data_IF_219480235550
#
_entry.id   IF_219480235550
#
_cell.length_a   1.000
_cell.length_b   1.000
_cell.length_c   1.000
_cell.angle_alpha   90.00
_cell.angle_beta   90.00
_cell.angle_gamma   90.00
#
_symmetry.space_group_name_H-M   'P 1'
#
loop_
_entity.id
_entity.type
_entity.pdbx_description
1 polymer ?
#
# COMPACT_ATOMS: atom_id res chain seq x y z
N UNK A 1 -8.91 -26.03 0.49
CA UNK A 1 -9.50 -25.05 1.63
C UNK A 1 -10.11 -25.70 2.52
N UNK A 2 -9.56 -25.87 3.58
CA UNK A 2 -10.03 -26.71 4.71
C UNK A 2 -11.73 -26.05 4.64
N UNK A 3 -12.49 -26.89 5.99
CA UNK A 3 -13.61 -26.19 6.45
C UNK A 3 -13.58 -25.42 8.00
N UNK A 4 -14.11 -24.41 7.89
CA UNK A 4 -13.88 -23.45 9.28
C UNK A 4 -13.59 -24.61 10.23
N UNK A 5 -14.89 -25.45 10.60
CA UNK A 5 -14.42 -26.08 11.49
C UNK A 5 -13.12 -26.84 12.00
N UNK A 6 -12.27 -27.77 10.22
CA UNK A 6 -11.33 -28.11 10.53
C UNK A 6 -10.66 -27.34 10.73
N UNK A 7 -10.52 -25.98 10.24
CA UNK A 7 -9.40 -24.85 10.44
C UNK A 7 -9.61 -24.98 12.63
N UNK A 8 -10.56 -24.49 13.10
CA UNK A 8 -10.13 -24.60 14.14
C UNK A 8 -10.11 -25.58 14.71
N UNK A 9 -10.52 -26.77 14.58
CA UNK A 9 -9.64 -27.70 15.22
C UNK A 9 -8.11 -28.16 15.04
N UNK A 10 -7.42 -27.55 14.02
CA UNK A 10 -5.78 -28.09 13.93
C UNK A 10 -5.40 -26.90 14.69
N UNK A 11 -5.95 -25.56 14.33
CA UNK A 11 -5.29 -24.66 15.04
C UNK A 11 -4.94 -24.61 16.87
N UNK A 12 -6.61 -25.17 17.08
CA UNK A 12 -6.86 -25.16 18.56
C UNK A 12 -5.72 -26.64 19.23
N UNK A 13 -5.73 -27.91 18.35
CA UNK A 13 -5.10 -29.16 18.97
C UNK A 13 -3.36 -29.13 18.48
N UNK A 14 -3.03 -27.70 17.83
CA UNK A 14 -1.08 -27.28 17.78
C UNK A 14 -0.99 -26.54 18.58
N UNK A 15 -2.12 -25.59 19.65
CA UNK A 15 -1.86 -25.06 20.66
C UNK A 15 -2.34 -25.78 22.00
N UNK A 16 -2.58 -26.87 21.95
CA UNK A 16 -2.84 -27.98 23.14
C UNK A 16 -4.07 -27.65 23.87
N UNK A 17 -5.16 -26.84 23.34
CA UNK A 17 -6.39 -26.08 24.06
C UNK A 17 -7.17 -27.25 23.89
N UNK A 18 -8.49 -27.48 24.78
CA UNK A 18 -8.95 -28.43 24.50
C UNK A 18 -10.22 -27.70 24.11
N UNK A 19 -11.12 -28.64 24.12
CA UNK A 19 -12.71 -28.04 23.09
C UNK A 19 -13.58 -27.08 24.46
N UNK A 20 -13.37 -27.54 25.66
CA UNK A 20 -14.25 -26.68 26.72
C UNK A 20 -13.46 -25.31 26.72
N UNK A 21 -12.07 -25.40 26.97
CA UNK A 21 -11.40 -24.24 27.12
C UNK A 21 -11.88 -23.12 26.43
N UNK A 22 -11.58 -23.47 25.07
CA UNK A 22 -11.74 -22.59 23.50
C UNK A 22 -13.27 -22.37 23.76
N UNK A 23 -14.22 -23.63 23.89
CA UNK A 23 -15.93 -23.06 23.57
C UNK A 23 -16.12 -22.46 24.86
N UNK A 24 -15.68 -21.89 26.27
CA UNK A 24 -15.74 -21.23 27.81
C UNK A 24 -16.75 -20.88 27.67
N UNK A 25 -17.49 -20.01 27.80
CA UNK A 25 -18.82 -19.33 27.94
C UNK A 25 -19.54 -18.87 26.65
N UNK A 26 -19.07 -19.04 25.61
CA UNK A 26 -19.44 -18.53 24.38
C UNK A 26 -20.32 -19.69 24.23
N UNK A 27 -19.88 -20.57 23.76
CA UNK A 27 -20.92 -21.98 23.54
C UNK A 27 -20.92 -23.20 24.06
N UNK A 28 -21.42 -23.61 24.23
CA UNK A 28 -20.92 -25.41 24.94
C UNK A 28 -20.25 -25.89 23.97
N UNK A 29 -19.72 -27.22 25.02
CA UNK A 29 -18.53 -27.64 24.25
C UNK A 29 -19.31 -28.87 23.02
N UNK A 30 -20.61 -29.21 22.95
CA UNK A 30 -20.98 -30.23 22.08
C UNK A 30 -21.00 -29.38 21.00
N UNK A 31 -21.68 -27.88 20.65
CA UNK A 31 -21.25 -26.69 19.55
C UNK A 31 -19.96 -27.09 19.49
N UNK A 32 -19.33 -26.63 19.96
CA UNK A 32 -17.78 -26.18 19.23
C UNK A 32 -17.53 -27.70 18.70
N UNK A 33 -17.74 -28.91 19.04
CA UNK A 33 -17.48 -30.16 18.33
C UNK A 33 -17.89 -30.70 17.29
N UNK A 34 -19.47 -29.85 17.61
CA UNK A 34 -20.16 -30.10 15.93
C UNK A 34 -20.15 -29.06 14.68
N UNK A 35 -19.02 -28.21 15.48
CA UNK A 35 -18.26 -27.29 14.84
C UNK A 35 -17.33 -27.33 14.11
N UNK A 36 -16.22 -27.91 14.65
CA UNK A 36 -14.76 -28.43 14.68
C UNK A 36 -15.47 -29.70 13.52
N UNK A 37 -16.37 -30.70 13.89
CA UNK A 37 -16.79 -31.80 12.44
C UNK A 37 -17.46 -31.40 11.21
N UNK A 38 -17.46 -30.41 11.25
CA UNK A 38 -18.20 -29.56 9.65
C UNK A 38 -19.57 -29.73 10.22
N UNK A 39 -20.45 -30.35 11.50
CA UNK A 39 -22.00 -30.53 11.29
C UNK A 39 -22.96 -29.44 12.10
N UNK A 40 -22.20 -28.22 12.12
CA UNK A 40 -22.89 -26.63 12.39
C UNK A 40 -21.78 -25.27 12.34
N UNK A 41 -22.69 -24.63 11.70
CA UNK A 41 -22.08 -23.39 10.71
C UNK A 41 -21.96 -22.52 12.62
N UNK A 42 -20.88 -21.81 12.67
CA UNK A 42 -21.36 -20.76 13.48
C UNK A 42 -22.09 -19.93 13.19
N UNK A 43 -22.35 -19.28 13.72
CA UNK A 43 -23.30 -17.47 13.25
C UNK A 43 -21.70 -16.28 13.45
N UNK A 44 -21.64 -15.55 12.71
CA UNK A 44 -20.39 -15.14 12.58
C UNK A 44 -19.91 -14.21 13.41
N UNK A 45 -20.36 -13.86 14.60
CA UNK A 45 -20.02 -13.26 15.99
C UNK A 45 -19.34 -14.35 16.62
N UNK A 46 -20.05 -15.56 16.76
CA UNK A 46 -19.14 -16.69 17.49
C UNK A 46 -17.90 -17.29 16.88
N UNK A 47 -18.03 -17.17 15.39
CA UNK A 47 -17.07 -17.58 14.31
C UNK A 47 -15.42 -16.46 14.59
N UNK A 48 -16.41 -15.25 14.96
CA UNK A 48 -15.13 -14.21 15.24
C UNK A 48 -14.43 -14.23 16.63
N UNK A 49 -15.00 -14.41 17.55
CA UNK A 49 -14.68 -14.62 19.38
C UNK A 49 -13.79 -16.21 19.12
N UNK A 50 -14.25 -17.35 18.73
CA UNK A 50 -13.27 -18.39 18.38
C UNK A 50 -11.89 -18.16 17.75
N UNK A 51 -12.34 -17.63 16.80
CA UNK A 51 -10.75 -16.95 16.02
C UNK A 51 -10.04 -16.20 17.49
N UNK A 52 -10.48 -15.21 17.77
CA UNK A 52 -9.65 -13.99 18.28
C UNK A 52 -9.45 -14.92 19.78
N UNK A 53 -10.38 -16.09 20.10
CA UNK A 53 -9.60 -17.00 21.26
C UNK A 53 -8.50 -17.42 21.27
N UNK A 54 -8.44 -18.45 20.18
CA UNK A 54 -7.07 -18.91 19.41
C UNK A 54 -6.07 -17.94 19.17
N UNK A 55 -6.25 -16.68 19.42
CA UNK A 55 -4.98 -15.47 19.45
C UNK A 55 -4.62 -15.26 18.03
N UNK A 56 -5.48 -15.39 16.87
CA UNK A 56 -5.13 -14.51 15.36
C UNK A 56 -5.65 -14.45 15.09
N UNK A 57 -5.73 -13.58 13.94
CA UNK A 57 -6.45 -12.73 13.27
C UNK A 57 -7.47 -13.58 12.20
N UNK A 58 -8.56 -12.69 11.72
CA UNK A 58 -9.38 -13.36 10.86
C UNK A 58 -8.42 -13.47 9.42
N UNK A 59 -7.53 -12.88 9.10
CA UNK A 59 -6.91 -12.90 7.57
C UNK A 59 -5.89 -13.92 8.24
N UNK A 60 -5.46 -14.05 9.17
CA UNK A 60 -4.06 -14.85 9.26
C UNK A 60 -5.15 -16.23 9.49
N UNK A 61 -6.18 -16.67 9.75
CA UNK A 61 -7.37 -17.54 10.14
C UNK A 61 -7.59 -18.16 8.82
N UNK A 62 -8.10 -17.42 7.55
CA UNK A 62 -7.88 -17.43 6.29
C UNK A 62 -6.99 -17.96 5.45
N UNK A 63 -6.09 -17.67 5.94
CA UNK A 63 -4.80 -18.28 5.07
C UNK A 63 -4.50 -19.63 5.99
N UNK A 64 -4.26 -20.08 6.77
CA UNK A 64 -4.33 -21.20 6.92
C UNK A 64 -5.39 -21.83 6.57
N UNK A 65 -6.62 -21.53 6.72
CA UNK A 65 -8.10 -22.53 6.12
C UNK A 65 -7.28 -23.18 4.65
N UNK A 66 -6.44 -21.76 3.89
CA UNK A 66 -6.47 -21.77 2.80
C UNK A 66 -4.89 -22.64 2.19
N UNK A 67 -4.79 -23.49 3.32
CA UNK A 67 -3.40 -24.06 2.96
C UNK A 67 -2.31 -23.58 3.03
N UNK A 68 -1.98 -22.18 4.23
CA UNK A 68 -0.87 -21.43 4.34
C UNK A 68 -0.91 -20.62 2.37
N UNK A 69 -2.24 -20.06 2.20
CA UNK A 69 -1.93 -19.39 0.94
C UNK A 69 -3.11 -18.32 0.97
N UNK A 70 -2.59 -16.65 0.12
CA UNK A 70 -3.92 -16.18 -0.09
C UNK A 70 -4.96 -16.89 -0.79
N UNK A 71 -6.51 -16.61 -0.92
CA UNK A 71 -7.27 -16.72 -2.14
C UNK A 71 -6.91 -15.59 -3.78
N UNK A 72 -7.46 -16.19 -4.29
CA UNK A 72 -7.03 -15.54 -5.96
C UNK A 72 -6.67 -13.89 -5.93
N UNK A 73 -8.46 -13.86 -5.43
CA UNK A 73 -8.27 -12.20 -5.16
C UNK A 73 -7.94 -11.26 -3.99
N UNK A 74 -7.42 -12.22 -3.07
CA UNK A 74 -7.01 -11.68 -1.75
C UNK A 74 -5.44 -11.34 -2.07
N UNK A 75 -4.63 -12.48 -3.02
CA UNK A 75 -3.25 -12.34 -3.45
C UNK A 75 -2.83 -11.30 -4.33
N UNK A 76 -3.94 -11.06 -5.14
CA UNK A 76 -3.66 -9.60 -6.16
C UNK A 76 -3.99 -8.74 -5.40
N UNK A 77 -4.43 -7.89 -4.37
CA UNK A 77 -4.42 -7.07 -3.84
C UNK A 77 -3.10 -6.76 -2.43
N UNK A 78 -2.71 -8.12 -1.67
CA UNK A 78 -1.45 -8.13 -1.26
C UNK A 78 -0.32 -7.90 -2.21
N UNK A 79 0.04 -8.37 -3.59
CA UNK A 79 0.63 -8.34 -4.53
C UNK A 79 0.57 -6.73 -5.27
N UNK A 80 -0.79 -6.15 -5.06
CA UNK A 80 -0.66 -4.93 -5.47
C UNK A 80 0.47 -3.94 -4.23
N UNK A 81 -0.20 -3.90 -2.63
CA UNK A 81 0.30 -3.28 -1.99
C UNK A 81 2.07 -3.38 -1.89
N UNK A 82 2.43 -4.77 -2.00
CA UNK A 82 3.72 -5.07 -1.90
C UNK A 82 4.97 -4.19 -3.56
N UNK A 83 3.91 -4.09 -4.45
CA UNK A 83 4.66 -3.32 -5.12
C UNK A 83 5.19 -1.79 -4.94
N UNK A 84 6.27 -1.89 -4.64
CA UNK A 84 7.26 -0.62 -4.20
C UNK A 84 7.74 0.50 -4.45
N UNK A 85 7.81 -0.24 -6.54
CA UNK A 85 8.49 0.35 -7.58
C UNK A 85 8.20 0.19 -8.57
N UNK A 86 8.09 1.26 -9.57
CA UNK A 86 7.87 1.49 -10.72
C UNK A 86 8.53 0.30 -11.76
N UNK A 87 10.06 -0.04 -11.25
CA UNK A 87 10.67 -1.17 -12.08
C UNK A 87 10.72 -2.03 -11.82
N UNK A 88 9.49 -2.67 -10.67
CA UNK A 88 8.71 -4.13 -10.63
C UNK A 88 7.87 -4.42 -12.08
N UNK A 89 8.25 -4.65 -13.02
CA UNK A 89 8.19 -4.82 -14.55
C UNK A 89 7.66 -6.22 -14.19
N UNK A 90 8.14 -7.23 -13.77
CA UNK A 90 7.76 -8.19 -13.76
C UNK A 90 6.64 -8.87 -12.41
N UNK A 91 6.47 -8.04 -11.99
CA UNK A 91 5.24 -8.58 -10.63
C UNK A 91 4.27 -7.77 -11.38
N UNK A 92 4.34 -6.23 -11.69
CA UNK A 92 3.48 -5.85 -12.67
C UNK A 92 2.49 -6.95 -13.95
N UNK A 93 3.53 -7.27 -14.58
CA UNK A 93 3.01 -8.07 -15.90
C UNK A 93 2.15 -9.35 -14.95
N UNK A 94 3.33 -10.26 -14.05
CA UNK A 94 2.36 -11.41 -12.85
C UNK A 94 0.88 -10.59 -12.67
N UNK A 95 0.78 -9.71 -11.73
CA UNK A 95 -0.54 -9.17 -11.83
C UNK A 95 -1.19 -9.14 -12.83
N UNK A 96 -0.83 -8.33 -13.47
CA UNK A 96 -1.88 -8.12 -14.93
C UNK A 96 -2.47 -9.59 -15.19
N UNK A 97 -1.80 -10.74 -15.37
CA UNK A 97 -2.34 -11.83 -16.11
C UNK A 97 -3.49 -12.20 -14.87
N UNK A 98 -2.84 -12.28 -14.03
CA UNK A 98 -3.93 -12.79 -12.69
C UNK A 98 -5.32 -12.24 -12.26
N UNK A 99 -5.36 -10.58 -12.61
CA UNK A 99 -6.55 -10.10 -13.15
C UNK A 99 -7.32 -10.49 -14.10
N UNK A 100 -6.86 -11.13 -15.39
CA UNK A 100 -7.76 -11.44 -16.34
C UNK A 100 -8.70 -12.80 -15.87
N UNK A 101 -8.34 -13.38 -15.07
CA UNK A 101 -9.17 -14.33 -14.37
C UNK A 101 -10.51 -14.29 -13.47
N UNK A 102 -10.59 -12.68 -13.73
CA UNK A 102 -11.94 -11.92 -12.93
C UNK A 102 -12.46 -10.79 -13.65
N UNK A 103 -12.70 -11.55 -15.28
CA UNK A 103 -13.63 -10.52 -15.88
C UNK A 103 -14.77 -9.46 -15.85
N UNK A 104 -15.46 -10.38 -14.66
CA UNK A 104 -16.53 -9.99 -13.95
C UNK A 104 -16.21 -8.56 -12.90
N UNK A 105 -15.13 -9.17 -11.94
CA UNK A 105 -15.02 -8.24 -10.79
C UNK A 105 -14.70 -6.69 -11.27
N UNK A 106 -15.66 -5.87 -10.53
CA UNK A 106 -15.39 -4.55 -11.27
C UNK A 106 -13.70 -4.07 -10.73
N UNK A 107 -13.80 -4.24 -9.12
CA UNK A 107 -12.83 -3.96 -8.79
C UNK A 107 -11.28 -4.14 -8.76
N UNK A 108 -11.32 -5.51 -9.27
CA UNK A 108 -10.04 -6.02 -10.07
C UNK A 108 -9.98 -5.65 -11.69
N UNK A 109 -11.21 -5.42 -11.99
CA UNK A 109 -11.43 -4.56 -13.62
C UNK A 109 -10.59 -3.27 -13.49
N UNK A 110 -10.62 -2.18 -12.34
CA UNK A 110 -10.05 -1.50 -11.60
C UNK A 110 -8.64 -1.15 -11.69
N UNK A 111 -8.16 -2.32 -10.92
CA UNK A 111 -6.50 -2.58 -10.36
C UNK A 111 -6.16 -2.56 -12.19
N UNK A 112 -6.74 -3.43 -12.68
CA UNK A 112 -6.40 -3.88 -14.09
C UNK A 112 -5.88 -2.50 -15.11
N UNK A 113 -6.60 -2.22 -14.81
CA UNK A 113 -6.76 -0.45 -15.80
C UNK A 113 -5.51 0.12 -15.08
N UNK A 114 -5.59 0.34 -13.88
CA UNK A 114 -4.52 0.80 -13.14
C UNK A 114 -2.99 0.70 -13.42
N UNK A 115 -2.83 -0.29 -13.08
CA UNK A 115 -1.84 -1.46 -13.69
C UNK A 115 -1.09 -1.01 -14.88
N UNK A 116 -2.31 -1.01 -16.16
CA UNK A 116 -1.94 -1.21 -17.35
C UNK A 116 -1.29 0.38 -17.47
N UNK A 117 -1.90 1.64 -16.55
CA UNK A 117 -1.80 2.83 -17.26
C UNK A 117 0.10 2.92 -16.12
N UNK A 118 0.03 2.29 -15.12
CA UNK A 118 1.27 2.36 -14.44
C UNK A 118 2.33 1.95 -15.28
N UNK A 119 2.16 0.98 -15.72
CA UNK A 119 3.04 0.00 -17.22
C UNK A 119 2.63 0.88 -18.75
N UNK A 120 2.77 2.11 -19.04
CA UNK A 120 2.01 2.57 -19.92
C UNK A 120 3.77 2.78 -20.71
N UNK A 121 3.74 3.04 -21.78
CA UNK A 121 4.87 3.42 -22.56
C UNK A 121 4.77 5.05 -22.69
N UNK A 122 3.95 5.42 -22.22
CA UNK A 122 3.74 7.09 -22.22
C UNK A 122 2.77 7.94 -21.60
N UNK A 123 2.68 9.24 -21.11
CA UNK A 123 2.10 9.56 -20.34
C UNK A 123 0.80 9.82 -21.15
N UNK A 124 0.98 9.89 -22.33
CA UNK A 124 -0.30 10.07 -23.19
C UNK A 124 -1.56 8.74 -22.57
N UNK A 125 -0.59 7.70 -23.20
CA UNK A 125 -1.70 5.97 -23.03
C UNK A 125 -2.13 6.16 -22.02
N UNK A 126 -1.13 6.38 -20.57
CA UNK A 126 -1.26 6.45 -19.06
C UNK A 126 -2.53 7.38 -19.20
N UNK A 127 -2.88 8.71 -19.73
CA UNK A 127 -4.25 9.41 -19.43
C UNK A 127 -5.15 9.06 -19.84
N UNK A 128 -5.04 8.18 -21.07
CA UNK A 128 -6.51 7.66 -21.90
C UNK A 128 -6.61 6.71 -21.20
N UNK A 129 -6.15 6.39 -20.47
CA UNK A 129 -6.55 4.81 -19.64
C UNK A 129 -7.00 5.32 -17.99
N UNK A 130 -6.74 6.55 -17.28
CA UNK A 130 -7.12 6.71 -16.10
C UNK A 130 -8.29 7.60 -16.11
N UNK A 131 -7.67 8.74 -16.88
CA UNK A 131 -8.78 9.92 -16.67
C UNK A 131 -9.92 9.79 -17.12
N UNK A 132 -11.01 8.48 -17.93
CA UNK A 132 -12.24 8.36 -17.88
C UNK A 132 -12.72 8.03 -16.55
N UNK A 133 -11.62 6.89 -16.13
CA UNK A 133 -11.90 6.23 -14.56
C UNK A 133 -11.86 6.94 -13.60
N UNK A 134 -11.34 8.25 -13.63
CA UNK A 134 -10.81 9.44 -12.63
C UNK A 134 -12.39 9.55 -12.74
N UNK A 135 -12.56 10.43 -13.94
CA UNK A 135 -14.11 11.44 -13.67
C UNK A 135 -15.30 10.73 -13.61
N UNK A 136 -15.49 9.32 -13.45
CA UNK A 136 -16.79 8.57 -13.65
C UNK A 136 -16.35 7.79 -12.22
N UNK A 137 -15.86 7.85 -11.66
CA UNK A 137 -16.00 6.74 -10.36
C UNK A 137 -15.21 7.94 -9.08
N UNK A 138 -13.99 7.35 -9.44
CA UNK A 138 -12.78 7.92 -8.03
C UNK A 138 -12.87 9.14 -7.36
N UNK A 139 -13.02 10.48 -8.30
CA UNK A 139 -13.59 11.95 -8.34
C UNK A 139 -15.02 11.84 -7.34
N UNK A 140 -15.73 11.02 -7.74
CA UNK A 140 -16.72 10.65 -6.63
C UNK A 140 -16.97 10.09 -5.60
N UNK A 141 -15.89 9.46 -5.21
CA UNK A 141 -15.68 8.84 -3.66
C UNK A 141 -15.56 9.82 -2.75
N UNK A 142 -17.13 9.44 -1.56
CA UNK A 142 -16.40 10.54 -0.44
C UNK A 142 -15.60 10.34 0.59
N UNK A 143 -15.06 8.71 0.78
CA UNK A 143 -14.65 8.28 1.68
C UNK A 143 -13.37 7.45 0.61
N UNK A 144 -12.32 7.25 0.94
CA UNK A 144 -11.17 6.48 0.52
C UNK A 144 -10.82 5.55 1.27
N UNK A 145 -11.17 4.20 0.90
CA UNK A 145 -10.56 2.79 1.50
C UNK A 145 -8.72 3.00 1.30
N UNK A 146 -8.28 2.07 2.06
CA UNK A 146 -6.77 1.43 2.27
C UNK A 146 -6.70 1.27 0.34
N UNK A 147 -7.20 0.31 -0.34
CA UNK A 147 -6.89 0.12 -1.54
C UNK A 147 -7.21 1.40 -2.73
N UNK A 148 -8.11 2.35 -2.01
CA UNK A 148 -7.95 3.95 -3.29
C UNK A 148 -6.98 4.56 -3.06
N UNK A 149 -6.39 4.58 -1.65
CA UNK A 149 -5.05 5.12 -1.30
C UNK A 149 -4.08 4.73 -2.11
N UNK A 150 -3.68 3.32 -2.35
CA UNK A 150 -2.56 2.34 -2.90
C UNK A 150 -2.72 2.70 -4.40
N UNK A 151 -3.89 2.28 -4.79
CA UNK A 151 -4.57 3.11 -6.47
C UNK A 151 -4.05 4.72 -6.33
N UNK A 152 -4.41 5.26 -5.67
CA UNK A 152 -4.22 6.75 -6.11
C UNK A 152 -2.66 7.34 -6.29
N UNK A 153 -2.07 6.25 -5.62
CA UNK A 153 -0.36 6.62 -5.05
C UNK A 153 -0.06 6.35 -6.23
N UNK A 154 -0.32 4.81 -7.49
CA UNK A 154 0.21 4.59 -8.47
C UNK A 154 -0.10 5.29 -9.42
N UNK A 155 -1.28 5.92 -9.47
CA UNK A 155 -1.79 7.07 -10.96
C UNK A 155 -1.13 8.30 -10.71
N UNK A 156 -0.82 8.78 -9.86
CA UNK A 156 -0.18 10.19 -9.01
C UNK A 156 -0.07 11.11 -10.43
N UNK A 157 1.08 10.13 -11.27
CA UNK A 157 1.97 11.27 -12.58
C UNK A 157 0.89 11.27 -13.29
N UNK A 158 -0.08 10.89 -13.55
CA UNK A 158 -1.32 11.24 -14.87
C UNK A 158 -2.23 12.34 -14.44
N UNK A 159 -1.84 13.08 -13.21
CA UNK A 159 -2.61 14.17 -13.57
C UNK A 159 -1.78 15.02 -13.13
N UNK A 160 -2.48 16.75 -13.47
CA UNK A 160 -1.95 18.01 -13.69
C UNK A 160 -1.68 18.43 -12.21
N UNK A 161 -0.48 19.15 -12.01
CA UNK A 161 -0.38 19.86 -10.34
C UNK A 161 -0.84 20.21 -9.77
N UNK A 162 -2.00 21.17 -9.77
CA UNK A 162 -3.20 21.57 -8.69
C UNK A 162 -3.68 20.51 -8.81
N UNK A 163 -4.49 19.46 -9.63
CA UNK A 163 -4.95 17.97 -9.08
C UNK A 163 -4.57 17.19 -8.58
N UNK A 164 -2.94 17.15 -8.40
CA UNK A 164 -2.33 16.38 -7.66
C UNK A 164 -2.10 17.15 -6.45
N UNK A 165 -2.12 18.17 -5.91
CA UNK A 165 -1.88 18.57 -4.53
C UNK A 165 -3.36 18.22 -4.00
N UNK A 166 -4.74 18.62 -4.34
CA UNK A 166 -5.55 18.13 -4.02
C UNK A 166 -5.81 16.96 -3.77
N UNK A 167 -5.26 15.52 -4.59
CA UNK A 167 -5.10 14.90 -3.89
C UNK A 167 -4.31 14.24 -2.94
N UNK A 168 -2.91 14.80 -2.72
CA UNK A 168 -1.94 14.56 -1.18
C UNK A 168 -2.64 15.41 -0.65
N UNK A 169 -3.12 16.19 -0.42
CA UNK A 169 -3.77 16.70 0.89
C UNK A 169 -4.80 15.64 1.22
N UNK A 170 -5.57 15.27 0.70
CA UNK A 170 -6.90 14.76 0.88
C UNK A 170 -6.49 13.33 1.29
N UNK A 171 -5.52 12.17 0.71
CA UNK A 171 -4.90 11.36 1.23
C UNK A 171 -4.10 11.41 1.93
N UNK A 172 -3.25 12.70 2.53
CA UNK A 172 -2.34 12.89 3.69
C UNK A 172 -3.76 12.87 5.36
N UNK A 173 -4.66 13.46 4.53
CA UNK A 173 -5.95 13.62 6.07
C UNK A 173 -6.23 12.81 6.15
N UNK A 174 -6.88 11.70 4.75
CA UNK A 174 -7.51 10.25 4.89
C UNK A 174 -6.79 9.26 5.87
N UNK A 175 -5.42 9.50 5.68
CA UNK A 175 -4.56 8.99 6.09
C UNK A 175 -4.53 9.07 8.08
N UNK A 176 -3.60 10.32 8.05
CA UNK A 176 -3.93 10.97 9.15
C UNK A 176 -4.91 10.37 10.61
N UNK A 177 -6.42 10.42 10.09
CA UNK A 177 -7.57 10.44 10.56
C UNK A 177 -7.91 9.00 10.74
N UNK A 178 -7.70 8.46 9.20
CA UNK A 178 -8.66 7.20 9.17
C UNK A 178 -7.97 6.14 9.45
N UNK A 179 -6.55 6.01 9.21
CA UNK A 179 -5.36 5.01 8.69
C UNK A 179 -4.25 5.36 9.03
N UNK A 180 -4.06 5.75 10.14
CA UNK A 180 -2.57 5.88 11.10
C UNK A 180 -1.44 5.46 10.72
N UNK A 181 -1.71 3.85 10.55
CA UNK A 181 -0.76 2.93 10.21
C UNK A 181 -0.38 2.64 8.85
N UNK A 182 -0.80 3.39 8.34
CA UNK A 182 -0.43 3.27 6.90
C UNK A 182 0.97 4.80 6.35
N UNK A 183 1.61 4.92 7.66
CA UNK A 183 2.67 6.10 7.87
C UNK A 183 3.71 6.15 6.32
N UNK A 184 3.56 4.68 6.20
CA UNK A 184 4.83 4.46 4.77
C UNK A 184 4.26 4.99 3.30
N UNK A 185 2.79 4.75 2.87
CA UNK A 185 1.81 5.48 1.81
C UNK A 185 1.64 7.20 2.29
N UNK A 186 1.71 7.25 3.37
CA UNK A 186 1.75 8.69 3.65
C UNK A 186 3.15 9.38 3.38
N UNK A 187 4.20 8.88 3.23
CA UNK A 187 5.31 9.35 3.17
C UNK A 187 5.66 9.44 1.71
N UNK A 188 5.12 8.33 0.59
CA UNK A 188 4.47 8.84 -0.71
C UNK A 188 4.21 9.68 -1.00
N UNK A 189 2.72 9.85 -0.53
CA UNK A 189 2.37 11.69 -1.04
C UNK A 189 2.93 12.32 -0.48
N UNK A 190 3.27 12.80 0.78
CA UNK A 190 4.19 13.53 1.41
C UNK A 190 5.69 13.94 -0.13
N UNK A 191 6.22 13.06 -0.16
CA UNK A 191 7.43 13.22 -0.97
C UNK A 191 6.64 13.78 -2.37
N UNK A 192 6.02 13.08 -2.67
CA UNK A 192 5.73 13.19 -4.24
C UNK A 192 4.87 15.14 -4.10
N UNK A 193 3.99 15.48 -3.09
CA UNK A 193 3.63 16.77 -3.13
C UNK A 193 4.35 17.47 -3.23
N UNK A 194 6.01 17.24 -2.38
CA UNK A 194 7.36 17.98 -2.53
C UNK A 194 8.14 18.60 -3.47
N UNK A 195 7.69 17.03 -4.33
CA UNK A 195 8.15 17.16 -5.77
C UNK A 195 7.60 18.24 -6.78
N UNK A 196 6.19 17.79 -6.47
CA UNK A 196 5.73 19.47 -7.51
C UNK A 196 5.76 20.55 -6.92
N UNK A 197 6.04 20.89 -5.97
CA UNK A 197 6.51 22.14 -5.28
C UNK A 197 7.55 22.33 -5.54
N UNK A 198 8.74 21.80 -5.88
CA UNK A 198 10.61 22.14 -6.16
C UNK A 198 9.88 22.34 -7.76
N UNK A 199 9.30 21.50 -8.48
CA UNK A 199 9.16 21.64 -9.75
C UNK A 199 8.37 23.27 -10.20
N UNK A 200 7.89 23.23 -9.21
CA UNK A 200 6.93 24.78 -9.18
C UNK A 200 7.35 25.97 -8.44
N UNK A 201 8.76 25.55 -8.08
CA UNK A 201 9.87 26.41 -7.71
C UNK A 201 9.59 27.27 -6.22
N UNK A 202 8.70 26.74 -5.72
CA UNK A 202 8.14 26.51 -4.61
C UNK A 202 8.76 25.62 -3.31
N UNK A 203 10.64 26.07 -2.75
CA UNK A 203 11.27 25.53 -2.48
C UNK A 203 10.84 25.66 -0.73
N UNK A 204 10.11 26.68 -0.61
CA UNK A 204 9.86 26.77 1.13
C UNK A 204 9.21 26.07 1.41
N UNK A 205 8.08 26.07 0.85
CA UNK A 205 6.63 25.02 0.85
C UNK A 205 7.33 23.34 0.83
N UNK A 206 7.69 23.30 -0.33
CA UNK A 206 8.49 22.02 -0.49
C UNK A 206 9.61 21.69 1.32
N UNK A 207 10.46 22.43 1.53
CA UNK A 207 10.89 22.15 2.30
C UNK A 207 10.03 21.78 3.79
N UNK A 208 9.16 22.72 4.23
CA UNK A 208 8.63 22.38 5.23
C UNK A 208 7.69 20.91 5.27
N UNK A 209 7.28 20.47 3.86
CA UNK A 209 6.69 19.41 3.76
C UNK A 209 7.56 18.22 3.83
N UNK A 210 8.91 18.09 3.38
CA UNK A 210 9.96 17.39 3.55
C UNK A 210 10.67 17.05 4.93
N UNK A 211 10.67 18.16 5.89
CA UNK A 211 10.73 17.79 7.31
C UNK A 211 9.43 16.68 7.66
N UNK A 212 8.33 16.66 7.51
CA UNK A 212 7.39 15.51 8.00
C UNK A 212 8.08 14.37 7.20
N UNK A 213 7.86 14.45 5.67
CA UNK A 213 8.36 13.39 5.11
C UNK A 213 9.84 12.61 6.00
N UNK A 214 10.37 13.10 6.19
CA UNK A 214 12.00 12.87 7.16
C UNK A 214 11.40 12.27 8.43
N UNK A 215 10.48 12.85 8.92
CA UNK A 215 9.67 11.98 10.23
C UNK A 215 8.77 10.25 10.04
N UNK A 216 8.35 10.76 9.17
CA UNK A 216 7.28 9.93 8.85
C UNK A 216 8.23 8.84 8.07
N UNK A 217 9.37 8.66 7.69
CA UNK A 217 10.48 7.61 7.25
C UNK A 217 11.13 7.50 7.55
N UNK A 218 11.16 8.14 9.03
CA UNK A 218 12.22 7.50 10.03
C UNK A 218 11.71 6.33 11.45
N UNK A 219 10.25 6.77 11.43
CA UNK A 219 9.12 6.09 12.19
C UNK A 219 8.97 4.87 11.55
N UNK A 220 9.27 4.30 10.25
CA UNK A 220 8.61 3.25 9.17
C UNK A 220 9.93 2.67 8.60
N UNK A 221 10.93 3.20 9.28
CA UNK A 221 12.64 2.37 8.67
C UNK A 221 12.77 2.55 7.84
N UNK A 222 11.82 3.17 6.55
CA UNK A 222 12.47 3.16 5.18
C UNK A 222 13.49 4.22 4.84
N UNK A 223 14.56 3.78 5.03
CA UNK A 223 15.93 4.31 4.92
C UNK A 223 16.35 4.85 3.44
N UNK A 224 15.30 4.47 1.94
CA UNK A 224 15.64 5.09 0.88
C UNK A 224 14.55 6.26 0.86
N UNK A 225 13.31 6.29 1.18
CA UNK A 225 12.71 7.22 1.59
C UNK A 225 13.48 8.28 2.59
N UNK A 226 13.64 8.31 3.40
CA UNK A 226 14.50 8.92 4.08
C UNK A 226 15.55 10.30 3.55
N UNK A 227 16.58 9.26 2.63
CA UNK A 227 17.77 9.51 2.00
C UNK A 227 17.25 10.52 0.53
N UNK A 228 16.00 9.87 -0.12
CA UNK A 228 15.39 10.98 -0.65
C UNK A 228 14.56 12.00 -0.12
N UNK A 229 13.98 11.99 1.01
CA UNK A 229 14.02 13.70 1.96
C UNK A 229 14.69 14.68 2.18
N UNK A 230 15.77 14.02 2.48
CA UNK A 230 16.72 14.55 2.75
C UNK A 230 17.75 14.99 1.86
N UNK A 231 17.79 13.89 0.12
CA UNK A 231 18.46 15.11 -0.91
C UNK A 231 17.61 16.18 -1.29
N UNK A 232 16.56 15.77 -1.16
CA UNK A 232 15.40 16.71 -1.59
C UNK A 232 15.49 18.41 -0.91
N UNK A 233 15.47 17.81 0.40
CA UNK A 233 15.76 19.23 1.34
C UNK A 233 16.62 19.98 0.99
N UNK A 234 17.97 19.11 0.71
CA UNK A 234 19.36 19.55 0.47
C UNK A 234 19.17 20.49 -0.54
N UNK A 235 18.58 20.20 -1.35
CA UNK A 235 18.22 20.80 -3.01
C UNK A 235 17.26 22.21 -2.47
N UNK A 236 16.59 21.78 -1.40
CA UNK A 236 15.78 23.28 -0.95
C UNK A 236 16.69 24.50 -1.01
N UNK A 237 17.39 23.80 0.47
CA UNK A 237 18.41 24.61 1.27
C UNK A 237 19.82 24.80 0.32
N UNK A 238 19.83 24.52 -1.17
CA UNK A 238 21.29 24.67 -1.98
C UNK A 238 22.74 24.35 -0.87
N UNK A 239 22.47 22.88 -0.39
CA UNK A 239 23.47 21.87 0.02
C UNK A 239 23.74 21.00 -0.59
N UNK A 240 24.55 21.71 -1.89
CA UNK A 240 25.06 20.49 -2.92
C UNK A 240 26.09 19.48 -2.36
N UNK A 241 26.51 19.37 -1.27
CA UNK A 241 27.36 18.16 -0.35
C UNK A 241 26.39 17.45 0.28
N UNK A 242 25.40 17.95 0.57
CA UNK A 242 24.30 17.07 1.30
C UNK A 242 23.68 16.03 0.62
N UNK A 243 23.26 16.87 -0.60
CA UNK A 243 22.41 16.30 -1.60
C UNK A 243 23.33 14.96 -2.38
N UNK A 244 24.65 15.62 -2.73
CA UNK A 244 25.31 14.58 -3.13
C UNK A 244 25.79 13.32 -2.15
N UNK A 245 25.77 13.85 -1.20
CA UNK A 245 26.01 12.78 0.08
C UNK A 245 24.82 11.43 -0.02
N UNK A 246 23.48 12.36 -0.15
CA UNK A 246 22.10 11.44 -0.15
C UNK A 246 22.38 10.16 -1.29
N UNK A 247 22.34 10.63 -2.18
CA UNK A 247 22.99 10.42 -3.48
C UNK A 247 23.64 9.13 -3.42
N UNK A 248 24.87 8.94 -2.92
CA UNK A 248 26.12 8.53 -2.63
C UNK A 248 25.56 7.10 -2.13
N UNK A 249 24.65 7.36 -0.60
CA UNK A 249 24.43 6.58 -0.02
C UNK A 249 23.23 5.82 -0.37
N UNK A 250 22.40 6.16 -1.71
CA UNK A 250 21.06 5.58 -1.87
C UNK A 250 22.02 4.33 -3.17
N UNK A 251 23.22 4.79 -3.70
CA UNK A 251 23.93 4.36 -4.63
C UNK A 251 24.56 3.11 -3.76
N UNK A 252 24.88 2.92 -2.43
CA UNK A 252 25.35 2.01 -1.79
C UNK A 252 24.93 1.02 -1.21
N UNK A 253 23.56 1.52 -0.87
CA UNK A 253 22.43 0.56 -0.34
C UNK A 253 21.55 -0.45 -1.52
N UNK A 254 21.86 -0.28 -2.85
CA UNK A 254 21.35 -0.71 -3.93
C UNK A 254 19.91 0.03 -4.05
N UNK A 255 19.62 1.37 -3.57
CA UNK A 255 18.43 1.95 -3.91
C UNK A 255 17.81 2.17 -5.41
N UNK A 256 18.34 1.74 -6.53
CA UNK A 256 18.27 2.24 -7.39
C UNK A 256 17.19 3.02 -8.19
N UNK A 257 15.97 2.71 -7.58
CA UNK A 257 15.11 3.66 -8.44
C UNK A 257 14.89 5.01 -8.04
N UNK A 258 15.30 5.10 -6.28
CA UNK A 258 15.45 6.18 -5.43
C UNK A 258 16.71 7.12 -5.72
N UNK A 259 17.38 6.45 -6.02
CA UNK A 259 18.84 6.96 -6.27
C UNK A 259 18.72 7.24 -7.72
N UNK A 260 18.22 6.75 -9.13
CA UNK A 260 17.85 7.86 -10.43
C UNK A 260 16.86 8.97 -10.10
N UNK A 261 15.63 8.99 -9.44
CA UNK A 261 15.26 9.88 -9.55
C UNK A 261 15.21 11.18 -8.39
N UNK A 262 16.76 10.88 -7.34
CA UNK A 262 17.17 11.83 -6.74
C UNK A 262 17.91 12.36 -7.81
N UNK A 263 19.05 11.81 -8.87
CA UNK A 263 20.07 11.88 -9.46
C UNK A 263 19.47 12.82 -10.52
N UNK A 264 18.48 12.33 -10.91
CA UNK A 264 17.55 13.48 -12.09
C UNK A 264 17.19 14.78 -11.67
N UNK A 265 16.72 14.99 -10.22
CA UNK A 265 16.77 16.39 -9.47
C UNK A 265 17.74 17.04 -9.38
N UNK A 266 18.78 16.24 -8.91
CA UNK A 266 19.68 17.25 -8.31
C UNK A 266 20.65 17.97 -10.27
N UNK A 267 19.99 16.95 -10.80
CA UNK A 267 20.52 17.53 -12.82
C UNK A 267 19.37 18.63 -12.78
N UNK A 268 18.45 18.60 -12.49
CA UNK A 268 17.89 19.25 -12.84
C UNK A 268 17.51 20.65 -12.27
N UNK A 269 17.88 20.68 -10.86
CA UNK A 269 18.29 22.04 -10.22
C UNK A 269 19.95 21.89 -10.21
N UNK A 270 20.48 21.64 -10.87
CA UNK A 270 22.45 21.97 -10.58
C UNK A 270 22.18 23.61 -10.73
N UNK A 271 21.67 24.66 -10.95
CA UNK A 271 21.75 25.73 -11.22
C UNK A 271 21.58 26.22 -10.08
N UNK A 272 20.57 25.75 -9.25
CA UNK A 272 19.85 26.29 -7.69
C UNK A 272 21.23 25.70 -6.94
N UNK A 273 22.07 24.55 -7.37
CA UNK A 273 22.97 24.36 -6.21
C UNK A 273 24.81 24.88 -6.63
N UNK A 274 24.59 25.70 -7.70
CA UNK A 274 25.44 26.35 -7.92
C UNK A 274 26.30 27.46 -7.09
#
# INVERSE_FOLDING_TARGET
MKSFGETIKEIRTARGITQSELAGSLINRTTLSKIENSFEEPSYENATKLIKRLGITQIEFDYIRNDYQFNAKEQIIFDLFNIAYNSEVNKIASLLNRCEQFPNDQEIQKIKVILKAFNASSLREARSLVIPLWKTQVSKTDNWNVLDLYLLNMIFFVFDDDTMIGISNRAIKTIEEKYPFLKSLETNFVLNKAAILMNRQNFDDAAMILVKAITLAKATFRYDKLLMAKGRLAICQKDKKEALYCLKVLKEIEADDVYNGLKDEIEQFDSRLS
#
